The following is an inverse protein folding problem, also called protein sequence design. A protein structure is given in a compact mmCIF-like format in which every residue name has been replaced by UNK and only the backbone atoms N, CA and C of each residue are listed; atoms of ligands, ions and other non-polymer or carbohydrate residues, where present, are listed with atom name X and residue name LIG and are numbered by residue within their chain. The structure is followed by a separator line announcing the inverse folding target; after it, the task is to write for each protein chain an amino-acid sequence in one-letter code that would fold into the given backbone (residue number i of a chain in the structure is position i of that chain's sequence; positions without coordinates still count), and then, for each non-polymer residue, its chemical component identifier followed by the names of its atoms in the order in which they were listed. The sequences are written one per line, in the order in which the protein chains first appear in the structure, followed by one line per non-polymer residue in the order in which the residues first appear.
data_IF_586959096523
#
_entry.id   IF_586959096523
#
_cell.length_a   1.000
_cell.length_b   1.000
_cell.length_c   1.000
_cell.angle_alpha   90.00
_cell.angle_beta   90.00
_cell.angle_gamma   90.00
#
_symmetry.space_group_name_H-M   'P 1'
#
loop_
_entity.id
_entity.type
_entity.pdbx_description
1 polymer ?
#
# COMPACT_ATOMS: atom_id res chain seq x y z
N UNK A 1 14.03 -47.50 34.63
CA UNK A 1 13.59 -45.93 33.91
C UNK A 1 12.85 -45.18 34.85
N UNK A 2 13.13 -43.96 35.76
CA UNK A 2 12.07 -43.40 35.88
C UNK A 2 11.03 -42.82 34.96
N UNK A 3 9.82 -43.00 35.30
CA UNK A 3 8.70 -42.48 33.96
C UNK A 3 8.56 -40.98 34.40
N UNK A 4 9.27 -40.32 33.56
CA UNK A 4 8.79 -39.09 33.38
C UNK A 4 7.33 -38.48 33.45
N UNK A 5 7.02 -37.72 34.83
CA UNK A 5 5.93 -37.54 34.84
C UNK A 5 5.16 -36.32 33.51
N UNK A 6 3.59 -36.59 33.17
CA UNK A 6 3.32 -35.69 32.24
C UNK A 6 3.81 -33.86 32.37
N UNK A 7 3.33 -33.15 33.43
CA UNK A 7 4.07 -32.08 33.88
C UNK A 7 5.53 -31.68 34.15
N UNK A 8 6.35 -32.89 34.21
CA UNK A 8 7.74 -32.81 33.80
C UNK A 8 8.60 -32.52 32.33
N UNK A 9 7.24 -33.54 31.61
CA UNK A 9 7.26 -33.82 30.31
C UNK A 9 7.10 -32.58 29.44
N UNK A 10 5.78 -31.83 29.70
CA UNK A 10 5.44 -30.38 29.32
C UNK A 10 6.75 -29.63 29.86
N UNK A 11 7.30 -29.48 30.90
CA UNK A 11 8.18 -28.44 31.50
C UNK A 11 9.66 -28.50 30.36
N UNK A 12 9.53 -29.75 30.24
CA UNK A 12 10.80 -30.06 29.00
C UNK A 12 10.37 -29.63 27.83
N UNK A 13 8.99 -29.62 27.43
CA UNK A 13 8.78 -29.32 26.02
C UNK A 13 9.23 -28.00 25.87
N UNK A 14 8.54 -27.09 26.83
CA UNK A 14 8.53 -25.59 27.30
C UNK A 14 9.99 -25.35 26.79
N UNK A 15 11.13 -25.62 27.36
CA UNK A 15 12.29 -25.03 27.68
C UNK A 15 12.80 -25.54 26.60
N UNK A 16 12.30 -26.75 25.72
CA UNK A 16 12.73 -26.68 23.85
C UNK A 16 12.33 -25.83 23.32
N UNK A 17 11.02 -25.03 23.74
CA UNK A 17 10.24 -24.34 22.79
C UNK A 17 11.29 -22.90 23.04
N UNK A 18 11.35 -22.71 24.13
CA UNK A 18 12.39 -21.40 24.58
C UNK A 18 13.28 -21.40 23.53
N UNK A 19 14.05 -22.37 24.18
CA UNK A 19 15.75 -22.49 23.11
C UNK A 19 15.15 -22.61 21.31
N UNK A 20 13.91 -22.58 20.80
CA UNK A 20 13.83 -22.50 19.18
C UNK A 20 13.95 -24.11 18.92
N UNK A 21 13.91 -24.67 19.63
CA UNK A 21 14.51 -26.40 19.51
C UNK A 21 12.51 -27.20 18.78
N UNK A 22 11.93 -26.18 18.03
CA UNK A 22 11.05 -26.85 17.67
C UNK A 22 10.49 -28.27 17.42
N UNK A 23 11.28 -28.55 16.64
CA UNK A 23 11.25 -30.29 16.29
C UNK A 23 11.37 -31.16 17.56
N UNK A 24 11.79 -30.79 19.01
CA UNK A 24 12.39 -31.72 19.82
C UNK A 24 10.67 -31.16 20.91
N UNK A 25 10.35 -29.96 20.72
CA UNK A 25 9.25 -30.03 21.14
C UNK A 25 7.86 -30.98 20.42
N UNK A 26 8.05 -30.91 19.12
CA UNK A 26 6.54 -31.94 18.54
C UNK A 26 6.88 -33.13 18.54
N UNK A 27 8.16 -33.75 18.86
CA UNK A 27 8.68 -35.02 18.66
C UNK A 27 8.44 -35.43 20.44
N UNK A 28 8.59 -34.75 21.53
CA UNK A 28 7.95 -34.97 22.40
C UNK A 28 6.45 -35.24 22.94
N UNK A 29 5.81 -33.87 22.55
CA UNK A 29 4.45 -33.63 22.44
C UNK A 29 3.58 -34.34 21.97
N UNK A 30 3.90 -34.80 20.74
CA UNK A 30 2.90 -35.76 19.64
C UNK A 30 2.51 -37.35 20.03
N UNK A 31 3.13 -37.98 20.86
CA UNK A 31 2.76 -38.86 21.29
C UNK A 31 1.99 -39.40 22.51
N UNK A 32 1.99 -37.89 23.43
CA UNK A 32 0.99 -37.52 23.90
C UNK A 32 -0.62 -36.86 23.75
N UNK A 33 -0.11 -36.40 22.80
CA UNK A 33 -2.01 -36.11 21.74
C UNK A 33 -2.77 -37.37 21.51
N UNK A 34 -2.00 -38.62 20.84
CA UNK A 34 -2.38 -40.04 20.97
C UNK A 34 -3.27 -40.58 22.40
N UNK A 35 -2.65 -40.13 23.49
CA UNK A 35 -3.21 -40.77 24.74
C UNK A 35 -5.04 -39.70 25.14
N UNK A 36 -5.31 -39.22 24.72
CA UNK A 36 -6.57 -37.95 25.02
C UNK A 36 -6.05 -37.23 26.04
N UNK A 37 -5.17 -36.60 25.91
CA UNK A 37 -5.18 -35.71 27.09
C UNK A 37 -5.86 -34.15 27.40
N UNK A 38 -6.64 -34.09 28.38
CA UNK A 38 -7.34 -33.33 28.38
C UNK A 38 -6.60 -31.94 28.70
N UNK A 39 -5.63 -30.96 28.59
CA UNK A 39 -5.06 -29.66 28.55
C UNK A 39 -4.46 -29.35 27.65
N UNK A 40 -5.77 -28.34 26.95
CA UNK A 40 -5.49 -27.58 25.93
C UNK A 40 -3.83 -26.92 25.82
N UNK A 41 -3.33 -26.46 26.53
CA UNK A 41 -1.90 -25.78 27.04
C UNK A 41 -1.41 -26.89 26.10
N UNK A 42 -1.26 -27.53 26.32
CA UNK A 42 -0.72 -28.97 25.11
C UNK A 42 -0.38 -28.31 23.82
N UNK A 43 -1.56 -28.65 23.43
CA UNK A 43 -2.17 -28.57 21.98
C UNK A 43 -1.73 -27.50 21.38
N UNK A 44 -1.47 -26.32 21.61
CA UNK A 44 -1.39 -24.65 22.22
C UNK A 44 0.09 -24.64 21.93
N UNK A 45 0.48 -25.58 22.75
CA UNK A 45 2.79 -25.24 22.59
C UNK A 45 2.65 -26.13 21.50
N UNK A 46 2.39 -27.24 20.92
CA UNK A 46 2.71 -28.09 20.24
C UNK A 46 2.15 -27.79 18.78
N UNK A 47 1.17 -26.83 18.49
CA UNK A 47 0.13 -26.25 17.39
C UNK A 47 1.80 -25.01 17.05
N UNK A 48 2.13 -24.12 18.63
CA UNK A 48 2.88 -23.17 18.53
C UNK A 48 4.49 -23.67 17.87
N UNK A 49 4.57 -24.84 18.09
CA UNK A 49 5.66 -25.52 17.58
C UNK A 49 5.78 -25.91 15.94
N UNK A 50 4.71 -26.79 15.87
CA UNK A 50 4.55 -26.71 13.97
C UNK A 50 4.44 -25.85 12.93
N UNK A 51 3.54 -24.37 14.08
CA UNK A 51 3.95 -23.13 13.17
C UNK A 51 5.41 -22.38 12.69
N UNK A 52 6.20 -22.63 13.79
CA UNK A 52 7.61 -22.18 13.80
C UNK A 52 8.42 -23.12 12.43
N UNK A 53 7.96 -24.02 12.41
CA UNK A 53 8.47 -25.40 11.38
C UNK A 53 7.59 -25.29 10.35
N UNK A 54 6.90 -24.29 9.93
CA UNK A 54 6.22 -23.77 9.07
C UNK A 54 5.20 -25.15 8.61
N UNK A 55 4.71 -26.00 9.23
CA UNK A 55 4.03 -26.69 8.96
C UNK A 55 2.56 -26.80 9.46
N UNK A 56 2.28 -25.47 8.42
CA UNK A 56 1.00 -24.97 9.25
C UNK A 56 -0.32 -25.78 9.22
N UNK A 57 -0.49 -26.96 8.39
CA UNK A 57 -1.53 -27.88 8.58
C UNK A 57 -1.63 -28.85 9.50
N UNK A 58 -0.47 -29.10 10.46
CA UNK A 58 -0.05 -29.73 11.27
C UNK A 58 -0.93 -28.71 12.92
N UNK A 59 -0.26 -27.71 12.48
CA UNK A 59 -0.71 -26.68 13.48
C UNK A 59 -1.93 -26.14 13.83
N UNK A 60 -2.76 -25.85 12.61
CA UNK A 60 -4.12 -26.20 13.02
C UNK A 60 -5.12 -27.04 13.20
N UNK A 61 -4.49 -28.08 13.42
CA UNK A 61 -4.85 -29.73 13.56
C UNK A 61 -4.80 -29.57 15.28
N UNK A 62 -3.83 -29.26 15.29
CA UNK A 62 -3.17 -29.05 17.05
C UNK A 62 -4.18 -27.84 17.65
N UNK A 63 -4.08 -26.86 17.09
CA UNK A 63 -5.10 -25.82 17.92
C UNK A 63 -6.74 -26.30 17.90
N UNK A 64 -7.38 -27.01 16.89
CA UNK A 64 -8.54 -27.30 16.73
C UNK A 64 -8.92 -28.23 17.78
N UNK A 65 -7.70 -29.61 18.07
CA UNK A 65 -7.69 -30.19 19.34
C UNK A 65 -7.96 -29.39 20.21
N UNK A 66 -7.19 -28.17 20.83
CA UNK A 66 -6.69 -27.83 21.99
C UNK A 66 -8.76 -26.81 21.88
N UNK A 67 -9.21 -26.68 21.05
CA UNK A 67 -10.41 -25.58 21.04
C UNK A 67 -11.37 -26.23 21.44
N UNK A 68 -11.25 -28.19 21.29
CA UNK A 68 -12.26 -29.36 21.51
C UNK A 68 -11.92 -29.13 22.88
N UNK A 69 -10.85 -29.28 23.49
CA UNK A 69 -10.88 -29.14 24.82
C UNK A 69 -11.43 -27.92 25.67
N UNK A 70 -10.87 -26.73 24.95
CA UNK A 70 -11.46 -25.42 25.76
C UNK A 70 -11.48 -24.38 24.79
N UNK A 71 -12.54 -24.38 24.35
CA UNK A 71 -13.46 -23.36 23.29
C UNK A 71 -13.24 -21.64 23.78
N UNK A 72 -12.70 -21.54 25.27
CA UNK A 72 -12.86 -20.15 25.86
C UNK A 72 -11.18 -19.13 25.49
N UNK A 73 -10.31 -20.39 25.44
CA UNK A 73 -8.52 -19.69 24.90
C UNK A 73 -8.84 -18.86 23.54
N UNK A 74 -8.91 -17.20 23.87
CA UNK A 74 -8.29 -16.58 22.53
C UNK A 74 -7.60 -16.39 21.88
N UNK A 75 -6.31 -17.06 23.05
CA UNK A 75 -4.98 -17.08 21.89
C UNK A 75 -4.67 -17.98 20.92
N UNK A 76 -5.41 -19.13 21.47
CA UNK A 76 -6.17 -20.53 20.24
C UNK A 76 -6.15 -20.02 19.21
N UNK A 77 -7.52 -19.21 19.01
CA UNK A 77 -7.87 -18.69 17.98
C UNK A 77 -6.88 -17.56 17.14
N UNK A 78 -6.33 -16.55 17.90
CA UNK A 78 -4.94 -15.96 17.13
C UNK A 78 -4.01 -17.18 16.55
N UNK A 79 -3.81 -18.19 16.98
CA UNK A 79 -2.58 -18.64 16.50
C UNK A 79 -3.19 -19.77 15.62
N UNK A 80 -4.46 -20.17 15.34
CA UNK A 80 -4.97 -20.80 14.03
C UNK A 80 -5.81 -19.76 13.48
N UNK A 81 -6.00 -18.58 13.37
CA UNK A 81 -6.06 -17.48 12.17
C UNK A 81 -4.49 -17.51 11.55
N UNK A 82 -3.69 -17.17 12.46
CA UNK A 82 -2.32 -17.06 11.55
C UNK A 82 -1.84 -18.48 10.86
N UNK A 83 -2.38 -19.37 11.11
CA UNK A 83 -2.03 -20.18 10.46
C UNK A 83 -3.08 -20.82 9.44
N UNK A 84 -3.80 -20.23 9.21
CA UNK A 84 -4.97 -20.42 8.22
C UNK A 84 -4.35 -18.82 7.27
N UNK A 85 -3.98 -18.08 7.61
CA UNK A 85 -3.34 -17.07 7.02
C UNK A 85 -2.10 -17.00 6.13
N UNK A 86 -1.31 -17.98 6.74
CA UNK A 86 -0.17 -18.84 5.92
C UNK A 86 -0.52 -19.38 4.98
N UNK A 87 -1.21 -19.98 4.62
CA UNK A 87 -2.01 -21.12 3.86
C UNK A 87 -2.60 -19.96 2.77
N UNK A 88 -2.71 -18.96 2.96
CA UNK A 88 -4.11 -17.75 2.33
C UNK A 88 -5.35 -18.41 2.24
N UNK A 89 -5.63 -18.86 3.33
CA UNK A 89 -7.20 -19.42 3.66
C UNK A 89 -7.66 -18.37 4.51
N UNK A 90 -8.02 -17.16 3.79
CA UNK A 90 -8.36 -15.40 4.24
C UNK A 90 -9.79 -15.79 5.02
N UNK A 91 -10.70 -16.75 4.72
CA UNK A 91 -12.05 -16.56 5.16
C UNK A 91 -12.21 -17.08 6.38
N UNK A 92 -11.12 -18.45 6.34
CA UNK A 92 -10.90 -19.58 8.11
C UNK A 92 -10.25 -18.69 9.04
N UNK A 93 -9.21 -17.61 8.48
CA UNK A 93 -8.40 -16.61 9.55
C UNK A 93 -9.28 -15.85 9.97
N UNK A 94 -10.26 -15.14 9.08
CA UNK A 94 -11.26 -14.03 9.68
C UNK A 94 -12.22 -14.74 10.57
N UNK A 95 -12.80 -15.69 10.61
CA UNK A 95 -13.27 -16.46 11.36
C UNK A 95 -12.46 -16.70 12.97
N UNK A 96 -11.21 -17.27 12.64
CA UNK A 96 -10.56 -17.63 13.78
C UNK A 96 -10.08 -16.27 14.98
N UNK A 97 -10.04 -15.13 13.97
CA UNK A 97 -9.84 -14.39 14.81
C UNK A 97 -11.16 -13.31 15.41
N UNK A 98 -11.87 -13.22 14.50
CA UNK A 98 -13.28 -12.83 15.04
C UNK A 98 -13.58 -13.51 16.40
N UNK A 99 -13.71 -14.91 16.28
CA UNK A 99 -13.85 -15.10 17.79
C UNK A 99 -12.80 -14.85 18.69
N UNK A 100 -11.70 -15.17 18.47
CA UNK A 100 -10.63 -14.54 19.73
C UNK A 100 -11.13 -13.18 19.71
N UNK A 101 -11.44 -11.93 19.13
CA UNK A 101 -11.78 -11.26 19.63
C UNK A 101 -13.45 -10.93 20.43
N UNK A 102 -14.27 -12.23 20.37
CA UNK A 102 -15.30 -11.80 21.17
C UNK A 102 -15.21 -12.92 22.14
N UNK A 103 -14.34 -13.27 22.60
CA UNK A 103 -13.32 -13.95 23.55
C UNK A 103 -13.03 -13.03 24.63
N UNK A 104 -12.09 -12.07 23.93
CA UNK A 104 -11.03 -11.35 24.89
C UNK A 104 -11.10 -10.14 23.74
N UNK A 105 -11.82 -9.11 24.35
CA UNK A 105 -11.88 -7.33 23.13
C UNK A 105 -11.18 -6.85 23.50
N UNK A 106 -10.47 -6.99 24.49
CA UNK A 106 -9.51 -6.31 25.31
C UNK A 106 -7.77 -6.77 24.66
N UNK A 107 -8.08 -7.98 23.21
CA UNK A 107 -7.00 -8.46 22.80
C UNK A 107 -6.84 -7.37 21.37
N UNK A 108 -6.28 -6.60 21.19
CA UNK A 108 -5.76 -5.73 20.50
C UNK A 108 -5.14 -6.44 18.65
N UNK A 109 -4.72 -7.37 19.59
CA UNK A 109 -3.30 -8.42 18.03
C UNK A 109 -5.02 -9.19 17.24
N UNK A 110 -5.89 -10.09 17.46
CA UNK A 110 -6.65 -10.36 17.09
C UNK A 110 -7.35 -9.33 15.47
N UNK A 111 -7.66 -8.16 16.43
CA UNK A 111 -7.62 -7.06 15.27
C UNK A 111 -6.71 -6.62 14.00
N UNK A 112 -5.86 -6.31 14.67
CA UNK A 112 -4.66 -6.27 13.96
C UNK A 112 -4.26 -7.08 12.76
N UNK A 113 -4.63 -8.24 13.41
CA UNK A 113 -3.87 -9.50 12.03
C UNK A 113 -5.74 -9.46 11.30
N UNK A 114 -6.93 -9.29 11.92
CA UNK A 114 -7.94 -8.91 10.76
C UNK A 114 -7.60 -7.86 10.10
N UNK A 115 -7.11 -6.73 9.82
CA UNK A 115 -6.69 -5.52 9.07
C UNK A 115 -5.96 -6.56 7.90
N UNK A 116 -4.58 -6.96 8.56
CA UNK A 116 -3.64 -7.38 7.40
C UNK A 116 -4.57 -8.85 6.69
N UNK A 117 -5.42 -9.48 7.01
CA UNK A 117 -6.37 -10.70 6.34
C UNK A 117 -7.01 -10.16 5.66
N UNK A 118 -8.25 -8.72 5.88
CA UNK A 118 -8.51 -8.10 4.82
C UNK A 118 -8.16 -7.05 3.68
N UNK A 119 -6.82 -6.79 4.17
CA UNK A 119 -5.60 -5.91 3.28
C UNK A 119 -5.17 -7.52 2.10
N UNK A 120 -5.01 -8.57 2.96
CA UNK A 120 -4.83 -9.60 1.42
C UNK A 120 -5.53 -10.10 0.96
N UNK A 121 -7.02 -10.34 1.17
CA UNK A 121 -8.41 -10.85 0.49
C UNK A 121 -8.62 -9.67 0.02
N UNK A 122 -8.01 -8.61 -0.39
CA UNK A 122 -8.77 -7.39 -0.88
C UNK A 122 -9.69 -7.16 -0.44
N UNK A 123 -10.66 -7.00 0.72
CA UNK A 123 -11.69 -6.55 1.39
C UNK A 123 -11.00 -5.15 2.08
N UNK A 124 -11.06 -4.21 0.97
CA UNK A 124 -10.36 -2.69 1.41
C UNK A 124 -11.36 -2.45 2.33
N UNK A 125 -12.49 -2.22 2.24
CA UNK A 125 -13.02 -1.41 3.12
C UNK A 125 -13.52 -1.84 4.52
N UNK A 126 -13.47 -2.97 4.48
CA UNK A 126 -13.33 -3.92 6.02
C UNK A 126 -11.83 -3.65 6.58
N UNK A 127 -10.94 -3.90 6.42
CA UNK A 127 -9.47 -3.25 6.49
C UNK A 127 -9.65 -1.88 6.76
N UNK A 128 -10.42 -0.92 6.35
CA UNK A 128 -10.66 0.54 6.80
C UNK A 128 -11.31 1.03 7.94
N UNK A 129 -12.21 0.09 7.95
CA UNK A 129 -13.45 -0.10 9.08
C UNK A 129 -12.38 -0.28 10.27
N UNK A 130 -11.98 -1.77 10.14
CA UNK A 130 -11.54 -1.92 11.31
C UNK A 130 -10.62 -1.56 11.80
N UNK A 131 -9.72 -0.80 11.08
CA UNK A 131 -8.37 0.32 11.38
C UNK A 131 -9.55 1.59 12.19
N UNK A 132 -10.28 1.55 11.73
CA UNK A 132 -11.12 3.05 12.35
C UNK A 132 -11.42 1.95 14.27
N UNK A 133 -11.91 1.05 14.14
CA UNK A 133 -11.96 0.45 15.65
C UNK A 133 -10.97 0.21 16.50
N UNK A 134 -9.49 0.26 15.94
CA UNK A 134 -8.58 -0.05 16.46
C UNK A 134 -8.07 1.52 17.28
N UNK A 135 -8.13 2.20 16.36
CA UNK A 135 -7.61 3.50 16.63
C UNK A 135 -8.52 4.58 17.66
N UNK A 136 -9.57 4.34 17.53
CA UNK A 136 -10.81 4.78 18.24
C UNK A 136 -10.81 4.32 20.24
N UNK A 137 -9.91 2.88 19.82
CA UNK A 137 -10.04 2.05 21.04
C UNK A 137 -8.95 2.84 21.47
N UNK A 138 -7.51 3.21 21.00
CA UNK A 138 -6.55 3.66 21.46
C UNK A 138 -6.36 5.32 21.48
N UNK A 139 -6.97 6.25 21.04
CA UNK A 139 -7.32 7.55 20.98
C UNK A 139 -8.63 8.18 21.17
N UNK A 140 -8.35 9.03 22.10
CA UNK A 140 -9.67 10.01 22.03
C UNK A 140 -10.08 10.46 20.73
N UNK A 141 -11.27 10.15 20.75
CA UNK A 141 -12.21 10.87 19.19
C UNK A 141 -11.89 11.80 17.88
N UNK A 142 -10.71 12.29 18.12
CA UNK A 142 -9.92 13.20 17.73
C UNK A 142 -9.30 12.43 16.61
N UNK A 143 -8.27 11.27 16.95
CA UNK A 143 -7.42 10.41 16.01
C UNK A 143 -8.08 9.87 14.32
N UNK A 144 -9.58 8.94 14.63
CA UNK A 144 -9.86 9.37 13.20
C UNK A 144 -10.44 10.53 12.80
N UNK A 145 -10.85 11.55 13.49
CA UNK A 145 -11.00 12.76 12.78
C UNK A 145 -9.64 13.25 12.56
N UNK A 146 -8.29 13.00 12.98
CA UNK A 146 -6.86 13.39 12.56
C UNK A 146 -6.23 12.36 11.19
N UNK A 147 -6.84 11.47 11.14
CA UNK A 147 -6.30 10.74 10.47
C UNK A 147 -7.45 10.84 8.99
N UNK A 148 -8.50 10.95 9.13
CA UNK A 148 -9.14 11.58 8.04
C UNK A 148 -9.09 12.92 7.87
N UNK A 149 -8.42 13.96 8.71
CA UNK A 149 -7.77 15.76 8.85
C UNK A 149 -6.51 15.20 8.59
N UNK A 150 -5.64 14.37 8.55
CA UNK A 150 -4.44 14.10 7.96
C UNK A 150 -4.60 14.08 6.49
N UNK A 151 -4.35 15.49 6.20
CA UNK A 151 -4.69 15.99 4.75
C UNK A 151 -2.86 15.25 4.44
N UNK A 152 -3.52 14.48 3.23
CA UNK A 152 -2.35 14.07 2.33
C UNK A 152 -1.33 15.33 2.36
N UNK A 153 0.07 15.07 2.18
CA UNK A 153 0.95 16.41 1.85
C UNK A 153 2.30 15.66 0.66
N UNK A 154 2.52 16.50 0.05
CA UNK A 154 4.08 16.25 -0.57
C UNK A 154 5.04 15.19 -0.10
N UNK A 155 5.45 15.65 1.38
CA UNK A 155 6.17 15.03 2.22
C UNK A 155 5.28 13.58 2.86
N UNK A 156 4.19 13.49 2.76
CA UNK A 156 2.99 12.38 3.63
C UNK A 156 2.40 12.13 2.32
N UNK A 157 2.04 11.43 1.61
CA UNK A 157 1.18 11.15 0.28
C UNK A 157 0.73 9.99 0.67
N UNK A 158 -0.42 9.44 0.17
CA UNK A 158 -1.16 8.57 0.47
C UNK A 158 -0.25 7.17 -0.11
N UNK A 159 -0.59 5.87 0.87
CA UNK A 159 -0.27 4.72 0.34
C UNK A 159 -0.25 4.75 -1.33
N UNK A 160 -1.74 5.20 -1.45
CA UNK A 160 -1.82 4.59 -3.02
C UNK A 160 -1.18 5.56 -4.06
N UNK A 161 -0.97 6.53 -3.70
CA UNK A 161 -0.18 8.29 -4.50
C UNK A 161 1.20 7.28 -4.70
N UNK A 162 2.15 6.62 -3.47
CA UNK A 162 3.30 5.92 -3.67
C UNK A 162 2.94 4.87 -4.64
N UNK A 163 2.02 4.18 -4.42
CA UNK A 163 2.09 2.85 -5.33
C UNK A 163 1.90 3.32 -7.08
N UNK A 164 1.11 4.14 -7.44
CA UNK A 164 0.82 4.79 -8.49
C UNK A 164 2.24 5.65 -8.84
N UNK A 165 2.87 6.42 -7.85
CA UNK A 165 4.59 6.67 -8.57
C UNK A 165 5.56 5.41 -8.76
N UNK A 166 5.74 4.49 -8.20
CA UNK A 166 6.22 3.30 -8.17
C UNK A 166 5.74 2.47 -9.40
N UNK A 167 4.51 2.16 -9.77
CA UNK A 167 3.75 1.52 -10.46
C UNK A 167 4.20 2.66 -12.69
N UNK A 168 4.10 4.00 -12.50
CA UNK A 168 4.71 4.69 -13.38
C UNK A 168 6.08 4.43 -13.63
N UNK A 169 6.73 5.07 -12.58
CA UNK A 169 8.51 4.66 -13.28
C UNK A 169 8.73 3.25 -13.21
N UNK A 170 8.02 2.20 -12.97
CA UNK A 170 8.29 0.93 -13.79
C UNK A 170 7.98 0.59 -15.26
N UNK A 171 6.94 1.45 -15.33
CA UNK A 171 6.15 1.42 -17.00
C UNK A 171 7.08 2.56 -17.87
N UNK A 172 8.28 3.28 -17.34
CA UNK A 172 8.95 4.10 -17.86
C UNK A 172 10.54 3.27 -18.10
N UNK A 173 10.32 2.18 -17.43
CA UNK A 173 11.89 1.37 -17.39
C UNK A 173 11.74 0.11 -18.79
N UNK A 174 9.98 -0.13 -18.33
CA UNK A 174 9.67 -1.65 -19.32
C UNK A 174 9.01 -1.40 -20.25
N UNK A 175 8.41 -0.52 -20.25
CA UNK A 175 6.94 -0.01 -21.64
C UNK A 175 5.71 -0.63 -20.58
N UNK A 176 4.93 -0.82 -21.23
CA UNK A 176 3.47 -1.09 -21.51
C UNK A 176 3.75 -2.27 -22.30
N UNK A 177 3.05 -3.48 -21.69
CA UNK A 177 3.49 -4.64 -22.48
C UNK A 177 1.93 -4.90 -23.15
N UNK A 178 0.65 -4.33 -22.24
CA UNK A 178 -0.31 -4.52 -22.58
C UNK A 178 -0.84 -3.49 -23.72
N UNK A 179 -0.36 -2.25 -24.14
CA UNK A 179 -0.93 -1.16 -24.96
C UNK A 179 0.17 -1.62 -26.07
N UNK A 180 1.25 -2.43 -25.58
CA UNK A 180 2.23 -2.73 -27.01
C UNK A 180 3.27 -1.27 -27.09
N UNK A 181 2.91 -0.67 -26.09
CA UNK A 181 4.28 0.61 -26.19
C UNK A 181 5.46 0.66 -25.56
N UNK A 182 6.57 0.79 -26.02
CA UNK A 182 8.13 0.59 -25.77
C UNK A 182 8.53 1.39 -24.22
N UNK A 183 9.48 1.51 -23.84
CA UNK A 183 9.83 2.08 -23.00
C UNK A 183 10.10 3.01 -23.01
N UNK A 184 10.45 3.45 -24.10
CA UNK A 184 11.03 4.75 -25.09
C UNK A 184 9.54 5.70 -25.26
N UNK A 185 8.78 5.28 -26.08
CA UNK A 185 7.33 5.47 -26.09
C UNK A 185 6.45 6.41 -25.32
N UNK A 186 6.17 4.85 -23.82
CA UNK A 186 5.34 5.31 -23.17
C UNK A 186 5.41 6.46 -22.03
N UNK A 187 3.79 6.87 -21.94
CA UNK A 187 4.08 8.72 -21.49
C UNK A 187 4.71 9.55 -22.53
N UNK A 188 4.99 9.31 -23.14
CA UNK A 188 5.79 10.43 -24.27
C UNK A 188 5.26 11.98 -24.08
N UNK A 189 4.15 12.32 -23.36
CA UNK A 189 3.95 13.65 -22.94
C UNK A 189 2.72 14.19 -24.37
N UNK A 190 1.87 13.25 -24.97
CA UNK A 190 1.32 13.10 -26.01
C UNK A 190 -0.32 13.98 -25.47
N UNK A 191 -0.69 13.43 -24.32
CA UNK A 191 -2.02 14.60 -23.81
C UNK A 191 -2.31 16.02 -24.03
N UNK A 192 -0.84 16.88 -24.04
CA UNK A 192 -0.91 18.10 -24.19
C UNK A 192 -1.02 18.61 -25.99
N UNK A 193 -0.86 17.93 -26.65
CA UNK A 193 -1.03 17.87 -27.85
C UNK A 193 -2.51 18.37 -28.22
N UNK A 194 -3.07 17.67 -28.04
CA UNK A 194 -4.79 17.78 -28.11
C UNK A 194 -5.29 19.28 -27.77
N UNK A 195 -4.33 19.95 -26.96
CA UNK A 195 -4.71 21.10 -26.27
C UNK A 195 -3.65 22.78 -27.13
N UNK A 196 -2.93 22.07 -27.85
CA UNK A 196 -1.64 23.06 -28.36
C UNK A 196 -2.28 24.54 -28.72
N UNK A 197 -3.32 24.39 -29.64
CA UNK A 197 -4.03 26.00 -29.86
C UNK A 197 -4.86 26.64 -28.91
N UNK A 198 -4.87 25.91 -28.10
CA UNK A 198 -5.73 26.29 -26.66
C UNK A 198 -5.29 26.98 -25.69
N UNK A 199 -3.96 26.07 -25.67
CA UNK A 199 -2.61 26.67 -24.92
C UNK A 199 -2.23 27.97 -25.37
N UNK A 200 -2.26 28.32 -26.57
CA UNK A 200 -1.70 29.24 -27.32
C UNK A 200 -2.45 30.77 -26.88
N UNK A 201 -3.44 30.30 -26.87
CA UNK A 201 -4.73 31.29 -26.75
C UNK A 201 -4.76 31.66 -25.62
N UNK A 202 -4.56 31.02 -24.27
CA UNK A 202 -4.61 31.34 -23.07
C UNK A 202 -3.30 32.01 -22.73
N UNK A 203 -2.10 31.47 -23.16
CA UNK A 203 -0.85 32.00 -23.09
C UNK A 203 -0.97 33.65 -23.61
N UNK A 204 -1.58 33.91 -25.01
CA UNK A 204 -1.49 35.27 -25.40
C UNK A 204 -2.67 36.03 -24.19
N UNK A 205 -3.57 35.49 -24.10
CA UNK A 205 -4.60 36.33 -23.10
C UNK A 205 -4.10 36.72 -21.84
N UNK A 206 -2.99 35.82 -21.34
CA UNK A 206 -2.73 36.05 -19.72
C UNK A 206 -0.92 36.80 -19.74
N UNK A 207 -0.68 36.90 -21.29
CA UNK A 207 0.56 37.36 -21.63
C UNK A 207 1.96 36.76 -20.70
N UNK A 208 1.88 34.96 -20.76
CA UNK A 208 2.50 34.45 -19.77
C UNK A 208 3.43 33.81 -20.72
N UNK A 209 4.97 34.12 -20.33
CA UNK A 209 6.32 33.77 -20.98
C UNK A 209 7.06 32.57 -20.26
N UNK A 210 6.32 32.17 -19.09
CA UNK A 210 7.30 31.10 -18.58
C UNK A 210 6.24 29.74 -17.83
N UNK A 211 5.66 29.04 -18.44
CA UNK A 211 5.64 27.42 -18.38
C UNK A 211 5.97 26.48 -17.39
N UNK A 212 4.80 26.18 -16.44
CA UNK A 212 5.34 24.69 -16.31
C UNK A 212 4.08 23.74 -16.82
N UNK A 213 5.45 22.16 -17.10
CA UNK A 213 3.82 21.20 -17.29
C UNK A 213 4.14 20.08 -16.17
N UNK A 214 3.19 20.10 -15.73
CA UNK A 214 3.00 19.41 -14.17
C UNK A 214 2.20 18.07 -14.61
N UNK A 215 3.24 16.68 -14.56
CA UNK A 215 2.67 15.71 -15.03
C UNK A 215 2.94 15.60 -16.28
N UNK A 216 4.10 16.04 -17.14
CA UNK A 216 4.77 16.00 -18.75
C UNK A 216 5.46 14.77 -18.79
N UNK A 217 5.21 13.91 -18.53
CA UNK A 217 6.14 12.15 -18.53
C UNK A 217 7.38 12.69 -18.89
N UNK A 218 7.75 12.17 -19.95
CA UNK A 218 9.01 12.14 -20.69
C UNK A 218 8.68 13.75 -21.92
N UNK A 219 8.16 14.32 -21.35
CA UNK A 219 8.54 15.30 -22.66
C UNK A 219 8.59 15.60 -23.44
N UNK A 220 8.58 14.43 -24.39
CA UNK A 220 9.07 14.46 -25.74
C UNK A 220 8.56 15.39 -27.14
N UNK A 221 7.31 15.81 -26.58
CA UNK A 221 6.47 16.67 -27.48
C UNK A 221 7.27 17.92 -27.85
N UNK A 222 8.00 18.33 -26.77
CA UNK A 222 8.73 20.05 -26.62
C UNK A 222 9.90 20.22 -26.86
N UNK A 223 10.71 18.78 -27.52
CA UNK A 223 12.01 18.77 -27.99
C UNK A 223 12.28 18.76 -29.22
N UNK A 224 11.42 18.32 -29.95
CA UNK A 224 11.64 18.65 -31.65
C UNK A 224 10.12 17.96 -32.09
N UNK A 225 9.38 19.02 -32.51
CA UNK A 225 7.81 18.95 -33.24
C UNK A 225 8.21 20.04 -34.29
N UNK A 226 8.42 20.19 -35.48
CA UNK A 226 8.62 20.99 -36.33
C UNK A 226 6.92 21.47 -36.70
N UNK A 227 6.62 23.02 -36.12
CA UNK A 227 5.14 23.06 -36.50
C UNK A 227 4.70 24.38 -37.50
N UNK A 228 3.83 24.13 -38.44
CA UNK A 228 2.94 24.85 -39.34
C UNK A 228 2.14 25.69 -39.11
N UNK A 229 2.32 27.36 -39.32
CA UNK A 229 1.77 28.56 -38.75
C UNK A 229 1.04 28.46 -39.69
N UNK A 230 -0.74 29.45 -39.86
CA UNK A 230 -1.12 29.58 -40.85
C UNK A 230 -0.22 31.30 -41.18
N UNK A 231 -0.37 30.73 -42.68
CA UNK A 231 0.75 31.59 -43.14
C UNK A 231 2.30 31.60 -43.25
N UNK A 232 2.55 29.63 -43.49
CA UNK A 232 4.11 29.93 -43.90
C UNK A 232 5.17 30.07 -42.92
N UNK A 233 4.85 30.80 -41.86
CA UNK A 233 5.63 30.62 -40.79
C UNK A 233 5.84 29.00 -39.92
N UNK A 234 7.24 28.44 -40.37
CA UNK A 234 7.76 27.88 -39.39
C UNK A 234 8.06 27.97 -37.83
N UNK A 235 7.66 27.18 -37.07
CA UNK A 235 8.38 27.50 -35.68
C UNK A 235 9.55 25.73 -35.80
N UNK A 236 10.54 26.10 -34.56
CA UNK A 236 11.05 25.40 -34.21
C UNK A 236 10.75 24.22 -33.06
N UNK A 237 9.59 24.83 -32.26
CA UNK A 237 9.33 23.74 -31.48
C UNK A 237 7.89 24.32 -30.84
N UNK A 238 7.28 23.95 -29.53
CA UNK A 238 6.17 24.31 -28.94
C UNK A 238 6.40 25.63 -28.40
N UNK A 239 7.75 25.68 -27.70
CA UNK A 239 8.05 26.70 -27.14
C UNK A 239 8.25 28.00 -28.14
N UNK A 240 8.82 28.04 -29.08
CA UNK A 240 8.67 28.64 -30.20
C UNK A 240 7.38 29.14 -30.52
N UNK A 241 6.08 28.49 -30.85
CA UNK A 241 5.22 28.65 -31.25
C UNK A 241 4.30 29.45 -30.30
N UNK A 242 4.33 29.14 -29.03
CA UNK A 242 3.72 29.55 -28.16
C UNK A 242 4.40 30.98 -27.71
N UNK A 243 5.53 31.30 -28.14
CA UNK A 243 6.32 32.28 -27.75
C UNK A 243 6.74 32.64 -26.60
N UNK A 244 7.42 31.61 -25.87
CA UNK A 244 7.51 31.71 -24.09
C UNK A 244 9.07 31.84 -23.86
N UNK A 245 9.48 31.92 -23.31
CA UNK A 245 11.05 32.52 -23.08
C UNK A 245 11.84 31.07 -22.42
N UNK A 246 10.31 30.26 -21.52
CA UNK A 246 10.83 28.96 -20.53
C UNK A 246 9.46 28.15 -20.36
N UNK A 247 10.03 27.09 -20.80
CA UNK A 247 9.12 26.02 -20.35
C UNK A 247 10.38 24.74 -19.37
N UNK A 248 9.43 24.46 -18.18
CA UNK A 248 9.49 23.17 -17.29
C UNK A 248 9.02 22.34 -17.45
N UNK A 249 9.47 20.76 -17.49
CA UNK A 249 8.77 20.01 -17.02
C UNK A 249 8.89 19.15 -15.91
N UNK A 250 7.86 19.05 -15.30
CA UNK A 250 7.98 17.99 -14.42
C UNK A 250 7.00 16.92 -14.09
N UNK A 251 7.55 16.03 -13.42
CA UNK A 251 6.63 14.65 -13.35
C UNK A 251 7.05 13.80 -12.30
N UNK A 252 6.45 13.42 -11.30
CA UNK A 252 6.97 12.93 -9.98
C UNK A 252 7.64 11.44 -10.30
N UNK A 253 6.74 10.46 -11.42
CA UNK A 253 6.85 9.65 -12.15
C UNK A 253 7.80 9.12 -13.00
N UNK A 254 8.39 10.25 -12.97
CA UNK A 254 10.01 10.20 -14.01
C UNK A 254 11.13 10.81 -13.12
N UNK A 255 12.24 10.04 -13.22
CA UNK A 255 13.35 10.37 -12.61
C UNK A 255 14.24 11.55 -13.23
N UNK A 256 14.10 11.70 -14.51
CA UNK A 256 14.82 13.22 -15.61
C UNK A 256 14.08 14.65 -14.79
N UNK A 257 12.50 14.23 -14.41
CA UNK A 257 11.40 15.37 -14.22
C UNK A 257 11.03 15.16 -12.74
N UNK A 258 11.62 14.26 -12.18
CA UNK A 258 10.89 14.15 -10.70
C UNK A 258 11.66 15.48 -10.03
N UNK A 259 12.59 16.34 -10.45
CA UNK A 259 12.88 17.49 -9.45
C UNK A 259 11.97 18.66 -9.46
N UNK A 260 10.85 18.87 -7.81
CA UNK A 260 9.90 19.77 -8.07
C UNK A 260 10.50 21.23 -8.57
N UNK A 261 9.59 22.16 -9.03
CA UNK A 261 10.51 23.50 -9.46
C UNK A 261 10.40 24.10 -8.28
N UNK A 262 11.69 25.45 -8.44
CA UNK A 262 12.22 25.99 -7.70
C UNK A 262 11.80 27.77 -7.59
N UNK A 263 10.90 27.58 -8.54
CA UNK A 263 10.61 29.32 -9.11
C UNK A 263 8.67 29.24 -9.50
N UNK A 264 7.97 30.02 -9.45
CA UNK A 264 7.16 30.28 -10.16
C UNK A 264 6.82 30.18 -11.20
N UNK A 265 5.80 29.86 -11.84
CA UNK A 265 5.58 30.03 -13.48
C UNK A 265 4.53 30.90 -14.21
N UNK A 266 4.46 31.93 -15.08
CA UNK A 266 2.96 32.60 -15.51
C UNK A 266 2.24 31.83 -16.04
N UNK A 267 2.44 30.06 -16.09
CA UNK A 267 1.35 29.82 -16.37
C UNK A 267 1.30 27.82 -15.78
N UNK A 268 0.53 27.32 -15.57
CA UNK A 268 0.65 25.74 -15.11
C UNK A 268 -0.20 25.01 -16.07
N UNK A 269 0.21 23.80 -16.77
CA UNK A 269 -0.37 22.85 -17.79
C UNK A 269 -0.28 21.74 -16.76
N UNK A 270 -1.63 21.51 -16.34
CA UNK A 270 -1.53 19.74 -16.09
C UNK A 270 -2.69 18.69 -16.74
N UNK A 271 -2.60 18.23 -17.71
CA UNK A 271 -2.98 17.48 -18.59
C UNK A 271 -2.89 16.13 -18.27
N UNK A 272 -4.10 15.75 -17.98
CA UNK A 272 -4.06 13.86 -18.07
C UNK A 272 -3.10 13.52 -16.44
N UNK A 273 -3.32 14.28 -15.35
CA UNK A 273 -2.70 14.07 -14.06
C UNK A 273 -4.23 14.19 -12.93
N UNK A 274 -4.66 14.78 -12.74
CA UNK A 274 -5.63 14.95 -11.71
C UNK A 274 -6.81 13.72 -11.69
N UNK A 275 -6.91 13.01 -13.10
CA UNK A 275 -8.01 12.28 -13.35
C UNK A 275 -7.10 10.96 -12.32
N UNK A 276 -5.75 10.36 -12.37
CA UNK A 276 -5.23 9.82 -11.97
C UNK A 276 -5.01 9.21 -10.59
N UNK A 277 -5.05 10.70 -9.61
CA UNK A 277 -4.44 10.74 -8.52
C UNK A 277 -5.51 10.30 -7.75
N UNK A 278 -5.27 9.77 -6.14
CA UNK A 278 -5.89 9.20 -5.07
C UNK A 278 -6.66 10.51 -4.75
N UNK A 279 -8.42 10.29 -4.50
CA UNK A 279 -9.26 11.60 -3.87
C UNK A 279 -8.15 12.26 -2.88
N UNK A 280 -7.57 11.23 -1.77
CA UNK A 280 -6.89 12.21 -0.61
C UNK A 280 -5.81 13.16 -0.88
N UNK A 281 -5.00 12.56 -2.03
CA UNK A 281 -3.82 13.53 -2.78
C UNK A 281 -4.09 14.90 -4.09
N UNK A 282 -5.58 14.85 -4.33
CA UNK A 282 -5.95 15.76 -5.38
C UNK A 282 -5.84 17.05 -4.08
N UNK A 283 -6.27 16.75 -3.07
CA UNK A 283 -5.96 18.35 -2.38
C UNK A 283 -4.36 19.21 -2.66
N UNK A 284 -3.93 18.79 -1.78
CA UNK A 284 -2.38 19.33 -1.92
C UNK A 284 -1.84 19.06 -3.18
N UNK A 285 -1.69 18.34 -4.35
CA UNK A 285 -1.52 18.54 -5.48
C UNK A 285 -2.10 19.95 -6.05
N UNK A 286 -3.25 20.26 -6.12
CA UNK A 286 -4.11 21.62 -6.99
C UNK A 286 -3.30 22.48 -6.27
N UNK A 287 -2.98 22.07 -4.62
CA UNK A 287 -2.61 23.53 -3.71
C UNK A 287 -1.01 23.82 -4.19
N UNK A 288 -0.04 22.63 -4.49
CA UNK A 288 0.86 22.66 -5.52
C UNK A 288 1.19 23.38 -6.49
N UNK A 289 -0.08 22.93 -7.19
CA UNK A 289 0.05 23.34 -8.56
C UNK A 289 0.00 25.03 -8.72
N UNK A 290 -1.34 25.27 -7.91
CA UNK A 290 -1.62 27.00 -7.68
C UNK A 290 -0.22 27.64 -6.80
N UNK A 291 0.46 27.22 -6.11
CA UNK A 291 1.54 27.66 -5.10
C UNK A 291 2.73 28.04 -6.68
N UNK A 292 2.97 27.06 -7.44
CA UNK A 292 4.04 27.58 -8.48
C UNK A 292 3.26 28.22 -9.67
N UNK A 293 1.96 28.30 -9.74
CA UNK A 293 1.64 29.65 -10.61
C UNK A 293 1.66 30.41 -9.82
N UNK A 294 2.15 31.43 -10.98
CA UNK A 294 2.35 33.22 -10.24
C UNK A 294 1.28 33.61 -10.07
N UNK A 295 1.13 34.47 -9.05
CA UNK A 295 0.07 35.21 -8.84
C UNK A 295 -0.54 36.09 -9.67
N UNK A 296 -1.70 35.94 -10.46
CA UNK A 296 -2.27 36.73 -11.68
C UNK A 296 -3.53 37.35 -10.63
N UNK A 297 -3.42 37.63 -9.70
CA UNK A 297 -4.77 38.56 -9.45
C UNK A 297 -4.42 40.47 -9.03
#
# INVERSE_FOLDING_TARGET
MKKISLEQTVQIALEYYQLKQYKQVTQILQPLAQHIVQDDGIYLLMGNAYYCLGQYQQAIEAYLNGIQINADVAESYINLGNAYARLKSYDDAIDAYSKSDAINPDFIQPKLNLIYVYSAAQQTENAIKMCGQVLDNKCDSNSIEVALKSECTRNNPSPNYLSLIDMYNKLHIDGDLNSNESAEEVYAGRSAMRWVDTIKKLITLTDSRTLLDYGSGKGLQYKSMPLEGKGQLRYKGLQDYWKIDDLYCYDPGYPLYQKFPQKQYDAVLATDVLEHCDQRDVKWIIEEIFDVAGNVW
#
